data_IF_982605203859
#
_entry.id   IF_982605203859
#
_cell.length_a   1.000
_cell.length_b   1.000
_cell.length_c   1.000
_cell.angle_alpha   90.00
_cell.angle_beta   90.00
_cell.angle_gamma   90.00
#
_symmetry.space_group_name_H-M   'P 1'
#
loop_
_entity.id
_entity.type
_entity.pdbx_description
1 polymer ?
#
# COMPACT_ATOMS: atom_id res chain seq x y z
N UNK A 1 48.36 -2.75 16.62
CA UNK A 1 48.43 -2.94 15.00
C UNK A 1 47.95 -3.85 14.90
N UNK A 2 46.46 -3.56 14.67
CA UNK A 2 45.63 -2.81 13.84
C UNK A 2 44.96 -3.18 13.05
N UNK A 3 43.90 -3.62 12.50
CA UNK A 3 43.02 -4.39 11.29
C UNK A 3 41.75 -4.52 11.44
N UNK A 4 40.74 -3.06 11.59
CA UNK A 4 39.48 -3.13 11.20
C UNK A 4 39.04 -3.54 10.06
N UNK A 5 37.93 -4.71 10.16
CA UNK A 5 37.45 -5.33 8.94
C UNK A 5 36.08 -4.98 8.62
N UNK A 6 35.53 -3.70 8.22
CA UNK A 6 34.47 -2.80 8.10
C UNK A 6 33.61 -4.09 6.50
N UNK A 7 32.73 -4.73 6.85
CA UNK A 7 32.43 -5.29 6.19
C UNK A 7 30.77 -4.21 5.55
N UNK A 8 31.11 -3.43 4.88
CA UNK A 8 30.48 -2.72 4.15
C UNK A 8 29.17 -3.25 3.48
N UNK A 9 27.85 -3.04 4.50
CA UNK A 9 26.75 -4.13 3.25
C UNK A 9 26.27 -3.00 2.68
N UNK A 10 26.50 -3.52 1.27
CA UNK A 10 25.95 -2.44 0.16
C UNK A 10 24.46 -2.40 0.52
N UNK A 11 23.94 -1.05 0.31
CA UNK A 11 22.57 -1.15 0.25
C UNK A 11 22.31 -1.47 -1.17
N UNK A 12 21.07 -2.32 -0.90
CA UNK A 12 20.33 -3.16 -1.74
C UNK A 12 19.36 -1.69 -2.36
N UNK A 13 19.87 -1.22 -3.83
CA UNK A 13 19.50 -0.06 -4.47
C UNK A 13 17.97 -0.16 -4.65
N UNK A 14 17.00 -0.39 -3.69
CA UNK A 14 15.79 -0.82 -3.81
C UNK A 14 15.03 0.42 -4.71
N UNK A 15 14.13 -0.81 -5.69
CA UNK A 15 13.48 -0.46 -6.96
C UNK A 15 12.26 0.57 -6.16
N UNK A 16 12.22 1.99 -6.50
CA UNK A 16 11.18 2.98 -6.41
C UNK A 16 9.85 2.18 -7.16
N UNK A 17 8.85 1.96 -6.51
CA UNK A 17 7.60 1.50 -7.47
C UNK A 17 7.31 2.19 -8.72
N UNK A 18 6.99 1.72 -9.83
CA UNK A 18 6.97 2.93 -10.97
C UNK A 18 5.76 3.10 -10.94
N UNK A 19 5.89 4.39 -11.97
CA UNK A 19 4.46 5.38 -11.79
C UNK A 19 2.94 4.58 -12.20
N UNK A 20 1.78 5.37 -11.71
CA UNK A 20 0.95 4.08 -12.25
C UNK A 20 0.73 4.98 -13.72
N UNK A 21 0.06 3.65 -14.16
CA UNK A 21 -0.65 3.91 -15.58
C UNK A 21 -1.52 4.62 -15.89
N UNK A 22 -1.32 4.98 -17.00
CA UNK A 22 -2.36 6.38 -16.98
C UNK A 22 -4.03 6.39 -16.86
N UNK A 23 -4.85 6.72 -16.29
CA UNK A 23 -6.18 6.21 -16.39
C UNK A 23 -6.02 4.63 -15.29
N UNK A 24 -5.14 4.23 -14.70
CA UNK A 24 -5.40 3.03 -13.64
C UNK A 24 -6.67 3.01 -12.88
N UNK A 25 -6.74 1.86 -12.93
CA UNK A 25 -7.49 1.37 -11.25
C UNK A 25 -7.14 0.55 -10.41
N UNK A 26 -6.65 0.62 -9.57
CA UNK A 26 -6.34 -0.19 -8.50
C UNK A 26 -7.30 -0.96 -7.31
N UNK A 27 -7.38 -1.90 -6.35
CA UNK A 27 -8.00 -2.76 -5.81
C UNK A 27 -7.12 -3.00 -4.45
N UNK A 28 -7.29 -2.14 -3.19
CA UNK A 28 -6.74 -2.21 -1.99
C UNK A 28 -7.38 -3.41 -1.28
N UNK A 29 -6.27 -3.86 -1.17
CA UNK A 29 -6.94 -5.78 0.01
C UNK A 29 -6.42 -5.32 1.68
N UNK A 30 -7.33 -6.27 2.01
CA UNK A 30 -7.83 -6.26 3.07
C UNK A 30 -8.06 -8.17 3.84
N UNK A 31 -7.00 -8.35 4.14
CA UNK A 31 -7.76 -10.14 5.07
C UNK A 31 -8.10 -10.77 3.70
N UNK A 32 -7.99 -10.91 2.60
CA UNK A 32 -8.57 -11.40 1.53
C UNK A 32 -9.92 -10.43 0.75
N UNK A 33 -10.20 -9.34 1.45
CA UNK A 33 -11.25 -8.60 1.02
C UNK A 33 -10.45 -7.36 0.03
N UNK A 34 -11.64 -6.90 -0.85
CA UNK A 34 -10.65 -5.80 -1.76
C UNK A 34 -12.20 -4.48 -0.95
N UNK A 35 -11.59 -4.04 -0.09
CA UNK A 35 -12.28 -2.86 0.27
C UNK A 35 -12.77 -1.52 -0.55
N UNK A 36 -11.74 -1.05 -1.10
CA UNK A 36 -11.70 0.05 -1.58
C UNK A 36 -11.22 0.02 -3.61
N UNK A 37 -12.03 0.32 -4.17
CA UNK A 37 -11.82 1.00 -6.06
C UNK A 37 -10.47 1.97 -5.79
N UNK A 38 -9.77 2.25 -6.60
CA UNK A 38 -9.01 3.51 -6.22
C UNK A 38 -8.78 3.55 -7.88
N UNK A 39 -9.63 4.48 -8.59
CA UNK A 39 -8.85 5.31 -9.88
C UNK A 39 -7.84 6.73 -9.71
N UNK A 40 -7.19 6.76 -10.39
CA UNK A 40 -5.91 7.67 -11.00
C UNK A 40 -6.12 8.45 -12.07
N UNK A 41 -6.61 9.47 -12.01
CA UNK A 41 -7.13 10.56 -13.57
C UNK A 41 -5.82 10.19 -14.63
N UNK A 42 -5.59 10.29 -15.71
CA UNK A 42 -4.76 10.19 -16.77
C UNK A 42 -3.70 10.96 -16.56
N UNK A 43 -3.55 12.25 -15.95
CA UNK A 43 -2.83 12.85 -15.79
C UNK A 43 -1.71 13.01 -14.07
N UNK A 44 -2.36 12.38 -13.42
CA UNK A 44 -1.96 11.38 -12.10
C UNK A 44 -2.50 12.87 -10.88
N UNK A 45 -3.40 13.47 -11.47
CA UNK A 45 -3.58 15.26 -10.25
C UNK A 45 -4.64 14.83 -9.64
N UNK A 46 -5.48 13.84 -9.63
CA UNK A 46 -6.80 13.60 -9.48
C UNK A 46 -6.66 12.38 -8.44
N UNK A 47 -7.49 11.45 -7.38
CA UNK A 47 -7.59 9.73 -7.47
C UNK A 47 -8.87 9.98 -6.68
N UNK A 48 -9.36 9.01 -7.14
CA UNK A 48 -11.00 9.13 -6.48
C UNK A 48 -10.94 7.22 -5.92
N UNK A 49 -11.91 7.58 -4.31
CA UNK A 49 -11.75 6.34 -4.10
C UNK A 49 -13.10 5.96 -3.81
N UNK A 50 -13.30 4.94 -4.49
CA UNK A 50 -15.09 4.09 -4.16
C UNK A 50 -15.08 2.63 -3.34
N UNK A 51 -15.67 2.62 -2.36
CA UNK A 51 -16.27 1.64 -1.72
C UNK A 51 -17.25 0.64 -2.33
N UNK A 52 -17.04 -0.81 -1.78
CA UNK A 52 -17.57 -1.99 -2.33
C UNK A 52 -18.92 -1.44 -1.71
N UNK A 53 -20.30 -1.49 -2.48
CA UNK A 53 -21.60 -1.76 -1.96
C UNK A 53 -21.99 -2.88 -0.75
N UNK A 54 -22.44 -2.82 0.17
CA UNK A 54 -22.50 -3.50 1.38
C UNK A 54 -23.07 -4.58 1.14
N UNK A 55 -24.32 -4.78 -0.65
CA UNK A 55 -24.56 -5.95 -0.95
C UNK A 55 -23.62 -7.22 -1.15
N UNK A 56 -22.95 -6.59 -1.83
CA UNK A 56 -21.49 -7.68 -2.06
C UNK A 56 -20.87 -8.20 -0.99
N UNK A 57 -20.55 -7.71 -0.03
CA UNK A 57 -20.00 -8.30 1.29
C UNK A 57 -20.26 -9.23 2.20
N UNK A 58 -21.51 -9.11 2.01
CA UNK A 58 -22.41 -10.43 2.83
C UNK A 58 -21.40 -12.01 2.79
N UNK A 59 -20.26 -12.06 3.17
CA UNK A 59 -19.54 -13.22 4.01
C UNK A 59 -19.75 -14.86 3.60
N UNK A 60 -20.50 -15.10 2.31
CA UNK A 60 -20.65 -16.24 1.97
C UNK A 60 -21.20 -16.65 0.99
N UNK A 61 -19.99 -16.61 -0.13
CA UNK A 61 -20.73 -17.05 -1.87
C UNK A 61 -21.12 -15.80 -2.80
N UNK A 62 -21.75 -14.82 -2.36
CA UNK A 62 -22.06 -13.83 -3.10
C UNK A 62 -20.68 -13.04 -3.94
N UNK A 63 -19.38 -12.95 -3.67
CA UNK A 63 -17.79 -12.94 -4.31
C UNK A 63 -17.55 -13.97 -5.78
N UNK A 64 -17.98 -14.88 -5.15
CA UNK A 64 -18.21 -16.30 -6.34
C UNK A 64 -19.47 -16.32 -6.93
N UNK A 65 -20.61 -15.54 -6.31
CA UNK A 65 -21.92 -16.07 -7.35
C UNK A 65 -21.54 -14.86 -8.31
N UNK A 66 -21.26 -13.67 -7.92
CA UNK A 66 -21.15 -12.33 -8.72
C UNK A 66 -20.25 -12.53 -9.42
N UNK A 67 -19.22 -13.31 -9.94
CA UNK A 67 -18.68 -14.05 -10.71
C UNK A 67 -19.01 -15.40 -11.54
N UNK A 68 -20.08 -15.97 -10.71
CA UNK A 68 -20.86 -17.23 -11.95
C UNK A 68 -21.47 -17.18 -12.56
N UNK A 69 -22.07 -15.80 -12.99
CA UNK A 69 -22.91 -16.09 -13.94
C UNK A 69 -22.09 -14.86 -15.22
N UNK A 70 -20.83 -14.48 -14.92
CA UNK A 70 -19.96 -14.00 -15.90
C UNK A 70 -19.49 -14.93 -17.06
N UNK A 71 -18.70 -14.97 -18.09
CA UNK A 71 -18.37 -16.40 -19.20
C UNK A 71 -16.83 -16.34 -18.10
N UNK A 72 -16.43 -18.07 -18.14
CA UNK A 72 -15.52 -18.08 -17.13
C UNK A 72 -14.34 -17.98 -18.60
N UNK A 73 -14.46 -17.51 -20.05
CA UNK A 73 -14.09 -16.71 -20.47
C UNK A 73 -13.59 -14.83 -20.52
N UNK A 74 -12.42 -14.81 -19.33
CA UNK A 74 -12.08 -13.51 -18.54
C UNK A 74 -12.58 -12.53 -19.08
N UNK A 75 -12.79 -11.68 -17.87
CA UNK A 75 -12.60 -10.12 -18.04
C UNK A 75 -11.18 -10.14 -17.62
N UNK A 76 -10.41 -10.38 -18.64
CA UNK A 76 -8.81 -9.75 -18.54
C UNK A 76 -9.07 -8.45 -18.63
N UNK A 77 -8.66 -7.42 -17.65
CA UNK A 77 -8.06 -5.79 -17.76
C UNK A 77 -8.89 -4.70 -17.82
N UNK A 78 -10.17 -5.49 -17.55
CA UNK A 78 -10.90 -3.92 -17.59
C UNK A 78 -11.69 -3.63 -16.16
N UNK A 79 -11.17 -2.81 -15.24
CA UNK A 79 -11.27 -2.42 -13.81
C UNK A 79 -12.86 -1.86 -14.28
N UNK A 80 -13.57 -1.33 -15.18
CA UNK A 80 -14.50 -0.71 -15.26
C UNK A 80 -15.43 -1.23 -15.06
N UNK A 81 -15.52 -2.86 -14.78
CA UNK A 81 -16.54 -3.92 -14.72
C UNK A 81 -16.89 -4.51 -13.66
N UNK A 82 -15.99 -3.44 -12.70
CA UNK A 82 -16.36 -3.50 -11.19
C UNK A 82 -17.27 -2.17 -10.65
N UNK A 83 -17.05 -1.38 -11.49
CA UNK A 83 -17.94 0.15 -11.06
C UNK A 83 -19.06 -0.18 -10.72
N UNK A 84 -19.81 -0.92 -10.98
CA UNK A 84 -21.32 -1.32 -10.63
C UNK A 84 -21.21 -1.89 -8.83
N UNK A 85 -20.35 -2.51 -8.56
CA UNK A 85 -19.40 -3.10 -7.16
C UNK A 85 -19.03 -1.63 -6.25
N UNK A 86 -18.40 -1.30 -7.26
CA UNK A 86 -17.81 0.00 -6.49
C UNK A 86 -18.84 1.37 -6.89
N UNK A 87 -19.40 1.92 -6.42
CA UNK A 87 -20.15 2.58 -6.65
C UNK A 87 -20.68 3.82 -5.74
N UNK A 88 -19.79 3.56 -4.43
CA UNK A 88 -19.80 4.85 -3.64
C UNK A 88 -19.06 5.60 -3.47
N UNK A 89 -19.00 7.04 -4.26
CA UNK A 89 -17.66 7.62 -3.72
C UNK A 89 -17.24 8.17 -2.30
N UNK A 90 -15.89 7.58 -2.13
CA UNK A 90 -15.23 7.37 -0.56
C UNK A 90 -15.27 9.32 -0.34
N UNK A 91 -14.03 9.51 -1.38
CA UNK A 91 -13.38 10.50 -1.38
C UNK A 91 -12.80 10.86 -2.84
N UNK A 92 -12.22 12.39 -3.15
CA UNK A 92 -11.51 12.54 -4.33
C UNK A 92 -10.50 13.82 -3.77
N UNK A 93 -9.29 13.25 -4.29
CA UNK A 93 -8.35 13.95 -4.24
C UNK A 93 -7.74 14.22 -5.10
N UNK A 94 -7.09 15.59 -5.13
CA UNK A 94 -7.39 16.80 -6.22
C UNK A 94 -5.47 17.50 -6.06
N UNK A 95 -4.73 17.85 -6.69
CA UNK A 95 -3.52 18.45 -6.37
C UNK A 95 -2.39 17.17 -6.21
N UNK A 96 -2.80 16.08 -6.49
CA UNK A 96 -1.77 14.98 -6.10
C UNK A 96 -0.33 15.23 -6.48
N UNK A 97 0.59 14.93 -6.43
CA UNK A 97 1.71 15.38 -7.04
C UNK A 97 2.45 14.14 -7.48
N UNK A 98 2.20 12.88 -6.14
CA UNK A 98 2.51 11.77 -6.58
C UNK A 98 1.88 10.35 -6.39
N UNK A 99 2.03 9.75 -7.44
CA UNK A 99 1.03 8.63 -6.10
C UNK A 99 2.11 7.15 -6.34
N UNK A 100 2.18 6.92 -5.39
CA UNK A 100 3.18 5.29 -4.93
C UNK A 100 1.65 3.89 -4.43
N UNK A 101 1.95 3.79 -5.44
CA UNK A 101 1.38 2.13 -5.47
C UNK A 101 2.24 1.24 -5.05
N UNK A 102 1.62 0.24 -4.06
CA UNK A 102 2.06 -0.67 -3.13
C UNK A 102 2.20 -1.61 -4.14
N UNK A 103 3.63 -2.45 -4.12
CA UNK A 103 3.48 -3.64 -4.38
C UNK A 103 4.43 -4.73 -4.21
N UNK A 104 3.76 -5.88 -4.19
CA UNK A 104 4.09 -7.56 -4.01
C UNK A 104 5.59 -7.86 -4.19
N UNK A 105 6.19 -7.92 -3.90
CA UNK A 105 7.78 -8.61 -3.23
C UNK A 105 7.73 -10.36 -4.29
N UNK A 106 8.21 -10.03 -5.68
CA UNK A 106 8.49 -11.43 -6.06
C UNK A 106 8.56 -12.54 -5.87
N UNK A 107 9.59 -12.16 -4.93
CA UNK A 107 10.31 -13.48 -3.93
C UNK A 107 9.77 -14.43 -3.33
N UNK A 108 8.15 -13.72 -2.80
CA UNK A 108 7.30 -14.62 -1.93
C UNK A 108 6.59 -15.56 -2.71
N UNK A 109 6.89 -15.94 -3.49
CA UNK A 109 5.82 -17.19 -4.46
C UNK A 109 5.09 -16.67 -5.07
N UNK A 110 5.50 -17.10 -6.34
CA UNK A 110 4.21 -16.54 -7.49
C UNK A 110 2.81 -17.96 -7.75
N UNK A 111 2.26 -17.18 -6.28
CA UNK A 111 0.88 -18.06 -5.96
C UNK A 111 -0.03 -17.21 -7.50
N UNK A 112 0.39 -15.95 -7.94
CA UNK A 112 -0.43 -15.37 -8.34
C UNK A 112 0.41 -15.02 -10.45
N UNK A 113 1.73 -14.88 -9.85
CA UNK A 113 2.23 -14.79 -11.13
C UNK A 113 2.50 -15.76 -11.99
N UNK A 114 2.14 -16.85 -11.79
CA UNK A 114 2.36 -18.60 -12.39
C UNK A 114 1.24 -18.63 -13.00
N UNK A 115 0.33 -17.14 -13.25
CA UNK A 115 -1.28 -17.25 -14.03
C UNK A 115 -1.14 -16.22 -14.67
N UNK A 116 -0.55 -15.31 -14.71
CA UNK A 116 -0.31 -13.82 -15.69
C UNK A 116 -1.37 -12.83 -15.00
N UNK A 117 -1.80 -13.00 -13.45
CA UNK A 117 -2.48 -11.65 -13.10
C UNK A 117 -1.79 -10.54 -12.26
N UNK A 118 -2.05 -9.70 -12.20
CA UNK A 118 -1.59 -8.36 -12.25
C UNK A 118 -2.00 -7.97 -10.52
N UNK A 119 -1.83 -8.81 -9.70
CA UNK A 119 -3.09 -8.87 -8.62
C UNK A 119 -1.86 -8.33 -7.18
N UNK A 120 -0.98 -8.03 -7.24
CA UNK A 120 0.00 -7.84 -6.67
C UNK A 120 0.55 -6.14 -6.71
N UNK A 121 -0.04 -5.73 -7.56
CA UNK A 121 0.36 -4.17 -7.34
C UNK A 121 -1.16 -3.34 -6.71
N UNK A 122 -0.42 -2.47 -6.40
CA UNK A 122 -1.91 -1.23 -5.74
C UNK A 122 -2.68 -2.05 -4.68
N UNK A 123 -2.44 -2.97 -3.92
CA UNK A 123 -2.70 -3.48 -2.92
C UNK A 123 -3.23 -2.87 -1.66
N UNK A 124 -2.21 -1.40 -1.74
CA UNK A 124 -2.56 -0.25 -1.03
C UNK A 124 -1.44 1.00 -1.99
N UNK A 125 -1.86 1.89 -1.51
CA UNK A 125 -1.25 3.55 -2.49
C UNK A 125 -1.49 4.13 -1.42
N UNK A 126 -0.22 5.73 -1.75
CA UNK A 126 0.10 6.37 -0.70
C UNK A 126 0.10 7.47 -1.57
N UNK A 127 -0.55 8.78 -1.28
CA UNK A 127 -0.37 9.74 -1.99
C UNK A 127 0.27 10.58 -1.42
N UNK A 128 1.25 11.75 -2.20
CA UNK A 128 1.99 12.85 -2.01
C UNK A 128 0.78 13.89 -2.08
N UNK A 129 -0.16 14.47 -1.11
CA UNK A 129 -0.64 15.83 -1.63
C UNK A 129 0.45 17.12 -1.55
N UNK A 130 1.41 17.22 -1.12
CA UNK A 130 2.15 18.18 -1.42
C UNK A 130 2.52 18.85 0.50
N UNK A 131 3.49 19.91 0.60
CA UNK A 131 3.52 20.17 1.84
C UNK A 131 3.49 19.70 3.21
N UNK A 132 4.08 18.07 2.67
CA UNK A 132 4.57 17.77 4.05
C UNK A 132 2.82 16.73 4.09
N UNK A 133 1.94 16.75 3.82
CA UNK A 133 0.68 16.36 3.39
C UNK A 133 0.35 15.01 2.64
N UNK A 134 0.39 13.66 3.63
CA UNK A 134 0.18 12.76 2.73
C UNK A 134 -1.39 12.14 3.29
N UNK A 135 -1.74 11.08 1.71
CA UNK A 135 -3.00 10.46 2.12
C UNK A 135 -2.72 9.06 1.84
N UNK A 136 -2.74 8.11 2.62
CA UNK A 136 -3.17 6.45 3.12
C UNK A 136 -4.34 5.88 2.41
N UNK A 137 -4.30 4.84 1.31
CA UNK A 137 -5.14 4.11 0.61
C UNK A 137 -5.59 2.56 1.01
N UNK A 138 -5.64 2.26 2.06
CA UNK A 138 -5.87 0.64 1.57
C UNK A 138 -6.77 -0.09 2.39
N UNK A 139 -6.42 -1.06 3.95
CA UNK A 139 -7.73 -0.90 4.89
C UNK A 139 -8.95 -0.11 4.78
N UNK A 140 -8.51 1.42 5.41
CA UNK A 140 -8.91 2.37 5.56
C UNK A 140 -8.52 3.54 4.52
N UNK A 141 -9.36 4.82 4.66
CA UNK A 141 -8.54 5.74 4.07
C UNK A 141 -8.26 7.31 5.22
N UNK A 142 -7.55 7.40 4.79
CA UNK A 142 -6.65 8.79 5.86
C UNK A 142 -5.78 9.16 5.80
N UNK A 143 -5.83 10.83 6.15
CA UNK A 143 -4.75 12.11 5.74
C UNK A 143 -3.35 11.92 6.76
N UNK A 144 -2.03 12.41 6.71
CA UNK A 144 -1.27 12.63 7.92
C UNK A 144 -0.58 14.02 7.61
N UNK A 145 0.52 14.19 7.99
CA UNK A 145 1.64 14.87 7.67
C UNK A 145 3.01 14.22 8.14
N UNK A 146 3.80 14.20 7.23
CA UNK A 146 5.04 14.00 7.60
C UNK A 146 5.62 14.75 8.70
N UNK A 147 6.78 14.30 9.44
CA UNK A 147 7.24 15.65 10.02
C UNK A 147 8.42 16.60 9.32
N UNK A 148 8.28 17.73 9.99
CA UNK A 148 8.94 18.75 8.97
C UNK A 148 10.59 18.59 8.87
N UNK A 149 10.79 18.38 7.30
CA UNK A 149 12.16 18.09 6.84
C UNK A 149 12.09 16.95 6.65
N UNK A 150 11.29 15.97 6.64
CA UNK A 150 10.89 14.45 6.00
C UNK A 150 10.33 14.64 4.66
N UNK A 151 10.89 14.25 3.78
CA UNK A 151 10.06 13.74 2.04
C UNK A 151 10.06 12.66 1.83
N UNK A 152 8.93 11.71 1.16
CA UNK A 152 9.24 10.83 0.64
C UNK A 152 10.08 9.97 -0.15
N UNK A 153 10.72 9.12 0.20
CA UNK A 153 12.01 8.65 0.00
C UNK A 153 11.40 7.20 -0.50
N UNK A 154 11.19 6.39 -0.19
CA UNK A 154 10.42 5.31 -0.47
C UNK A 154 8.95 4.21 -0.29
N UNK A 155 8.00 3.81 -1.12
CA UNK A 155 6.88 3.26 -0.08
C UNK A 155 7.13 1.65 -0.68
N UNK A 156 6.81 0.77 0.36
CA UNK A 156 6.54 -0.50 0.03
C UNK A 156 4.86 -1.17 0.49
N UNK A 157 5.19 -2.16 0.39
CA UNK A 157 3.19 -2.43 0.79
C UNK A 157 3.50 -3.79 0.21
N UNK A 158 4.44 -4.88 0.97
CA UNK A 158 4.37 -6.31 0.46
C UNK A 158 2.71 -6.83 1.30
N UNK A 159 2.68 -7.91 0.94
CA UNK A 159 1.58 -9.09 1.06
C UNK A 159 2.08 -10.33 1.41
N UNK A 160 1.46 -10.14 2.98
CA UNK A 160 1.35 -11.44 3.83
C UNK A 160 1.06 -12.68 3.22
N UNK A 161 0.70 -13.80 4.18
CA UNK A 161 -0.46 -14.92 4.22
C UNK A 161 -1.80 -14.24 4.64
N UNK A 162 -2.56 -14.72 3.70
CA UNK A 162 -3.50 -14.28 3.86
C UNK A 162 -3.76 -13.25 2.90
N UNK A 163 -3.21 -12.55 1.98
CA UNK A 163 -3.76 -11.55 1.16
C UNK A 163 -3.96 -10.22 2.42
N UNK A 164 -3.07 -10.19 3.62
CA UNK A 164 -3.15 -9.10 3.91
C UNK A 164 -1.67 -8.08 3.81
N UNK A 165 -1.59 -6.85 3.28
CA UNK A 165 -0.72 -5.48 3.13
C UNK A 165 0.16 -5.43 4.13
N UNK A 166 1.05 -4.82 4.15
CA UNK A 166 2.17 -4.63 5.45
C UNK A 166 3.06 -3.12 4.29
N UNK A 167 1.83 -2.08 4.26
CA UNK A 167 2.85 -0.59 3.61
C UNK A 167 3.61 -0.01 5.07
N UNK A 168 4.81 0.28 4.28
CA UNK A 168 5.72 0.73 4.93
C UNK A 168 6.53 1.98 4.09
N UNK A 169 6.18 3.26 4.53
CA UNK A 169 6.86 4.14 4.14
C UNK A 169 8.25 4.75 5.03
N UNK A 170 9.24 5.16 3.94
CA UNK A 170 10.42 4.99 4.25
C UNK A 170 10.72 6.84 3.85
N UNK A 171 11.63 7.54 4.94
CA UNK A 171 11.62 8.96 4.54
C UNK A 171 12.56 9.21 4.87
N UNK A 172 13.26 10.42 5.05
CA UNK A 172 15.19 10.92 5.15
C UNK A 172 15.23 9.76 6.62
N UNK A 173 14.55 10.28 7.73
CA UNK A 173 15.03 9.57 8.97
C UNK A 173 14.00 8.75 9.21
N UNK A 174 13.01 8.32 8.60
CA UNK A 174 12.16 7.75 9.48
C UNK A 174 11.53 7.00 9.13
N UNK A 175 10.68 5.95 9.25
CA UNK A 175 9.99 4.09 8.26
C UNK A 175 8.58 4.93 9.50
N UNK A 176 7.50 4.54 8.21
CA UNK A 176 6.20 4.93 9.31
C UNK A 176 5.50 3.54 8.35
N UNK A 177 5.22 2.75 9.58
CA UNK A 177 3.94 1.28 9.72
C UNK A 177 2.55 1.99 9.29
N UNK A 178 2.01 1.98 8.47
CA UNK A 178 0.86 2.73 8.10
C UNK A 178 -0.32 1.70 8.47
N UNK A 179 0.07 0.60 9.10
CA UNK A 179 -1.00 -0.70 9.47
C UNK A 179 -1.28 -0.34 11.34
N UNK A 180 -0.35 -0.24 11.92
CA UNK A 180 -0.95 0.61 13.35
C UNK A 180 -0.62 1.56 13.35
N UNK A 181 0.16 2.72 12.71
CA UNK A 181 0.14 4.16 12.50
C UNK A 181 1.36 4.78 13.45
N UNK A 182 2.58 3.99 13.55
CA UNK A 182 3.69 4.33 14.10
C UNK A 182 4.42 4.62 12.78
N UNK A 183 5.99 5.45 13.77
CA UNK A 183 6.81 5.64 12.81
C UNK A 183 7.93 5.02 13.98
N UNK A 184 9.45 4.72 13.44
CA UNK A 184 10.11 4.70 14.26
C UNK A 184 11.71 5.79 13.36
N UNK A 185 12.83 5.58 14.26
CA UNK A 185 14.11 6.29 13.79
C UNK A 185 14.53 4.94 12.52
N UNK A 186 14.63 5.46 11.08
CA UNK A 186 15.22 5.01 10.31
C UNK A 186 16.36 3.86 10.63
N UNK A 187 17.28 4.72 11.11
CA UNK A 187 18.20 4.16 11.86
C UNK A 187 18.34 3.41 12.90
N UNK A 188 17.31 3.23 13.68
CA UNK A 188 17.10 1.77 14.15
C UNK A 188 16.37 0.65 13.63
N UNK A 189 15.26 0.75 12.91
CA UNK A 189 14.64 -0.26 11.10
C UNK A 189 16.01 -0.66 10.96
N UNK A 190 16.85 0.07 10.75
CA UNK A 190 18.17 -0.60 9.76
C UNK A 190 19.10 -1.49 10.43
N UNK A 191 19.20 -0.74 11.61
CA UNK A 191 20.22 -1.62 12.78
C UNK A 191 19.39 -3.11 13.21
N UNK A 192 17.84 -3.35 12.94
CA UNK A 192 17.49 -4.81 13.12
C UNK A 192 17.09 -5.17 12.53
N UNK A 193 16.94 -4.69 10.60
CA UNK A 193 16.87 -5.39 10.06
C UNK A 193 18.03 -5.58 9.29
N UNK A 194 18.34 -6.90 8.42
CA UNK A 194 19.11 -7.72 8.25
C UNK A 194 19.60 -7.66 6.62
N UNK A 195 18.45 -7.60 5.39
CA UNK A 195 18.44 -7.54 4.39
C UNK A 195 17.73 -6.61 3.41
N UNK A 196 16.73 -6.60 3.56
CA UNK A 196 15.38 -5.89 2.45
C UNK A 196 14.30 -5.19 3.33
N UNK A 197 13.63 -4.36 2.52
CA UNK A 197 12.56 -3.20 2.69
C UNK A 197 11.52 -3.91 3.42
N UNK A 198 10.74 -5.51 2.58
CA UNK A 198 9.57 -5.65 3.26
C UNK A 198 9.99 -6.20 4.49
N UNK A 199 11.04 -6.23 5.07
CA UNK A 199 11.71 -6.60 6.53
C UNK A 199 11.53 -6.18 7.31
N UNK A 200 11.17 -4.42 7.06
CA UNK A 200 10.95 -3.38 7.59
C UNK A 200 9.51 -2.96 8.55
N UNK A 201 8.75 -3.58 8.12
CA UNK A 201 7.61 -4.47 9.02
C UNK A 201 8.24 -4.72 10.11
N UNK A 202 8.08 -6.43 10.10
CA UNK A 202 9.04 -6.91 10.78
C UNK A 202 9.96 -6.28 12.25
N UNK A 203 10.88 -5.94 11.40
CA UNK A 203 11.23 -4.77 12.06
C UNK A 203 10.84 -3.93 12.95
N UNK A 204 9.72 -3.03 12.94
CA UNK A 204 9.16 -2.61 13.68
C UNK A 204 8.75 -2.74 14.95
N UNK A 205 8.01 -4.28 14.76
CA UNK A 205 7.56 -5.18 16.21
C UNK A 205 8.78 -5.56 16.72
N UNK A 206 9.84 -5.31 16.25
CA UNK A 206 11.09 -6.19 17.35
C UNK A 206 11.44 -4.82 18.07
N UNK A 207 11.39 -3.53 17.51
CA UNK A 207 11.68 -2.17 18.21
C UNK A 207 10.95 -2.12 19.61
N UNK A 208 11.82 -2.07 20.88
CA UNK A 208 10.94 -1.71 22.15
C UNK A 208 10.26 -0.59 21.84
N UNK A 209 8.19 -0.77 22.75
CA UNK A 209 7.36 0.01 22.32
C UNK A 209 7.87 1.48 22.86
N UNK A 210 8.79 2.25 23.28
CA UNK A 210 9.49 3.33 23.67
C UNK A 210 10.15 3.98 21.76
N UNK A 211 10.28 3.02 21.17
CA UNK A 211 11.06 3.82 19.84
C UNK A 211 10.32 3.49 18.70
N UNK A 212 8.52 2.98 19.21
CA UNK A 212 7.44 3.33 17.99
C UNK A 212 6.67 3.90 18.43
N UNK A 213 6.71 5.57 17.57
CA UNK A 213 6.32 6.41 18.51
C UNK A 213 4.33 6.60 17.25
N UNK A 214 3.85 6.58 17.76
CA UNK A 214 2.89 7.49 16.63
C UNK A 214 2.57 8.41 16.42
N UNK A 215 1.75 8.25 15.22
CA UNK A 215 1.27 9.58 14.35
C UNK A 215 -0.03 10.06 14.23
N UNK A 216 -0.18 11.56 14.20
CA UNK A 216 -1.70 11.60 14.32
C UNK A 216 -1.82 11.80 12.37
N UNK A 217 -3.36 11.07 12.79
CA UNK A 217 -3.93 11.16 10.89
C UNK A 217 -5.41 11.65 11.22
N UNK A 218 -6.12 11.86 10.35
CA UNK A 218 -7.39 12.81 9.49
C UNK A 218 -7.72 11.76 8.95
N UNK A 219 -8.84 11.10 9.62
CA UNK A 219 -9.88 9.63 9.01
C UNK A 219 -10.58 10.46 8.22
N UNK A 220 -10.81 9.57 7.26
CA UNK A 220 -11.67 9.97 5.91
C UNK A 220 -12.36 9.35 6.15
N UNK A 221 -12.12 7.80 5.88
CA UNK A 221 -13.38 6.27 5.85
C UNK A 221 -12.74 5.54 7.02
N UNK A 222 -12.87 5.11 7.42
CA UNK A 222 -12.37 4.14 8.43
C UNK A 222 -12.27 2.58 7.59
N UNK A 223 -11.71 1.43 8.62
CA UNK A 223 -11.98 0.15 7.70
C UNK A 223 -13.55 -0.37 7.06
N UNK A 224 -13.53 -0.91 6.08
CA UNK A 224 -15.03 -1.17 5.46
C UNK A 224 -14.75 -2.82 5.75
N UNK A 225 -16.20 -2.84 6.38
CA UNK A 225 -16.33 -3.82 6.81
C UNK A 225 -18.48 -4.02 6.23
#
# INVERSE_FOLDING_TARGET
>A
DGGDGGGGAAAAAAVAGEAPAEGAYYRTHDNGGRPFMVHVSPDGTSVSVFKCTDAVLGGGEPYVAAYAGLPPERPDHDPRCYAHIYSVLVHQFTGVKQVHVGEHDPQYGDYEAAEGWAWGRGNTLLLDLGDRRCAYIGEAVWTFELAAGEEIATYYSTVGNSDVPYPCLYTGNRVYDMVDRHWAERSAIEAANTSTPDQAFGAMYDLPAEQRHAFEVEEIHGRAW
#
